data_IF_648829677040
#
_entry.id   IF_648829677040
#
_cell.length_a   1.000
_cell.length_b   1.000
_cell.length_c   1.000
_cell.angle_alpha   90.00
_cell.angle_beta   90.00
_cell.angle_gamma   90.00
#
_symmetry.space_group_name_H-M   'P 1'
#
loop_
_entity.id
_entity.type
_entity.pdbx_description
1 polymer ?
#
# COMPACT_ATOMS: atom_id res chain seq x y z
N UNK A 1 -8.20 39.40 41.61
CA UNK A 1 -7.98 40.41 40.71
C UNK A 1 -6.31 40.13 39.60
N UNK A 2 -6.27 38.71 40.03
CA UNK A 2 -4.99 37.95 39.23
C UNK A 2 -5.14 38.08 37.96
N UNK A 3 -6.34 37.57 37.04
CA UNK A 3 -6.84 36.76 36.02
C UNK A 3 -7.42 37.77 35.02
N UNK A 4 -7.73 38.86 35.70
CA UNK A 4 -8.52 40.25 34.71
C UNK A 4 -7.28 41.37 34.14
N UNK A 5 -5.73 41.10 35.45
CA UNK A 5 -4.64 42.13 34.73
C UNK A 5 -3.79 41.34 33.54
N UNK A 6 -3.66 39.45 33.87
CA UNK A 6 -3.19 39.05 33.04
C UNK A 6 -4.29 39.08 31.14
N UNK A 7 -5.52 39.17 30.97
CA UNK A 7 -6.42 39.50 30.16
C UNK A 7 -5.84 40.81 29.58
N UNK A 8 -5.93 41.53 30.43
CA UNK A 8 -5.83 42.94 29.33
C UNK A 8 -4.25 43.71 29.01
N UNK A 9 -3.27 42.63 29.66
CA UNK A 9 -1.78 42.50 29.21
C UNK A 9 -1.92 41.67 27.76
N UNK A 10 -2.71 41.00 27.94
CA UNK A 10 -2.14 40.09 26.11
C UNK A 10 -1.25 39.30 26.59
N UNK A 11 -1.21 38.16 27.78
CA UNK A 11 0.14 37.58 28.13
C UNK A 11 -0.15 35.98 27.25
N UNK A 12 -1.20 35.52 27.05
CA UNK A 12 -1.18 34.66 26.55
C UNK A 12 -1.14 35.00 25.06
N UNK A 13 -1.73 36.11 24.39
CA UNK A 13 -0.97 36.58 22.99
C UNK A 13 0.50 36.67 22.59
N UNK A 14 0.78 36.74 23.75
CA UNK A 14 2.54 37.14 23.29
C UNK A 14 2.75 35.66 23.79
N UNK A 15 2.51 34.50 24.18
CA UNK A 15 2.91 33.53 24.52
C UNK A 15 3.10 32.23 23.57
N UNK A 16 1.60 32.89 22.87
CA UNK A 16 1.44 32.12 21.47
C UNK A 16 2.39 32.32 20.40
N UNK A 17 2.56 34.07 20.62
CA UNK A 17 3.34 34.22 19.46
C UNK A 17 5.01 33.79 19.32
N UNK A 18 5.25 33.69 20.92
CA UNK A 18 6.66 33.30 21.37
C UNK A 18 6.84 31.79 20.74
N UNK A 19 5.69 31.03 20.82
CA UNK A 19 6.01 29.97 19.91
C UNK A 19 6.05 29.70 18.80
N UNK A 20 5.22 30.05 17.91
CA UNK A 20 5.10 30.78 16.59
C UNK A 20 6.40 31.10 16.06
N UNK A 21 6.99 32.02 16.69
CA UNK A 21 8.21 32.53 16.48
C UNK A 21 9.55 31.54 16.84
N UNK A 22 9.13 30.99 17.82
CA UNK A 22 10.17 29.51 17.79
C UNK A 22 10.30 28.61 16.68
N UNK A 23 9.28 28.10 16.23
CA UNK A 23 9.22 27.38 15.26
C UNK A 23 9.42 27.96 13.35
N UNK A 24 9.06 28.90 13.53
CA UNK A 24 9.70 30.35 12.17
C UNK A 24 11.09 30.21 12.45
N UNK A 25 11.72 30.12 13.54
CA UNK A 25 13.25 30.29 13.63
C UNK A 25 13.91 29.21 13.71
N UNK A 26 13.01 28.09 13.94
CA UNK A 26 14.01 26.89 13.97
C UNK A 26 13.98 26.28 12.62
N UNK A 27 12.95 26.40 11.60
CA UNK A 27 12.89 26.33 10.14
C UNK A 27 13.56 27.38 9.65
N UNK A 28 13.85 28.60 9.64
CA UNK A 28 14.78 29.27 9.21
C UNK A 28 16.73 29.04 9.39
N UNK A 29 16.59 28.63 10.34
CA UNK A 29 17.96 28.11 10.80
C UNK A 29 18.01 26.55 10.30
N UNK A 30 17.67 25.63 10.76
CA UNK A 30 17.54 24.62 9.97
C UNK A 30 18.13 23.94 8.69
N UNK A 31 17.01 25.08 7.80
CA UNK A 31 17.22 25.00 6.33
C UNK A 31 18.60 25.50 6.18
N UNK A 32 19.27 26.24 6.31
CA UNK A 32 20.14 26.94 5.99
C UNK A 32 21.45 26.17 6.40
N UNK A 33 21.86 25.27 7.08
CA UNK A 33 22.69 24.58 7.66
C UNK A 33 22.66 23.17 7.13
N UNK A 34 21.69 22.99 6.34
CA UNK A 34 21.86 21.05 5.21
C UNK A 34 21.27 20.46 5.92
N UNK A 35 20.44 20.88 7.25
CA UNK A 35 19.82 19.79 8.15
C UNK A 35 18.38 19.17 7.59
N UNK A 36 18.09 17.94 7.80
CA UNK A 36 17.05 17.59 7.55
C UNK A 36 15.45 18.74 7.65
N UNK A 37 15.09 19.22 6.03
CA UNK A 37 14.39 19.78 6.28
C UNK A 37 13.04 19.57 6.78
N UNK A 38 12.78 17.98 6.84
CA UNK A 38 11.31 17.32 6.92
C UNK A 38 11.57 17.69 8.90
N UNK A 39 12.70 17.71 9.81
CA UNK A 39 12.07 17.93 10.88
C UNK A 39 11.49 19.38 11.61
N UNK A 40 11.96 20.63 10.73
CA UNK A 40 10.69 21.50 11.02
C UNK A 40 9.51 22.03 10.48
N UNK A 41 9.74 21.73 9.16
CA UNK A 41 8.14 21.65 8.02
C UNK A 41 8.18 20.18 7.77
N UNK A 42 6.74 19.73 8.25
CA UNK A 42 6.81 18.65 7.29
C UNK A 42 5.66 18.77 6.28
N UNK A 43 6.71 18.71 5.03
CA UNK A 43 6.44 19.09 4.40
C UNK A 43 7.06 18.30 3.24
N UNK A 44 6.56 17.18 1.69
CA UNK A 44 7.27 16.20 1.62
C UNK A 44 6.88 16.58 0.02
N UNK A 45 7.74 17.14 -0.86
CA UNK A 45 7.81 17.48 -2.54
C UNK A 45 7.89 16.70 -2.99
N UNK A 46 6.29 15.83 -2.83
CA UNK A 46 5.88 15.16 -4.22
C UNK A 46 5.91 16.07 -4.87
N UNK A 47 5.99 15.28 -6.20
CA UNK A 47 6.87 13.75 -6.56
C UNK A 47 8.40 13.76 -6.63
N UNK A 48 8.97 14.68 -6.35
CA UNK A 48 10.26 15.05 -5.89
C UNK A 48 10.72 14.02 -5.07
N UNK A 49 10.04 14.23 -3.96
CA UNK A 49 11.06 13.65 -2.59
C UNK A 49 9.24 12.30 -2.36
N UNK A 50 9.61 11.37 -2.61
CA UNK A 50 8.49 10.01 -1.98
C UNK A 50 8.61 10.17 -0.81
N UNK A 51 7.30 9.94 -0.47
CA UNK A 51 7.02 9.81 1.16
C UNK A 51 7.49 8.25 1.83
N UNK A 52 7.95 8.64 2.79
CA UNK A 52 8.75 7.34 3.57
C UNK A 52 7.73 6.15 3.92
N UNK A 53 7.62 5.62 3.11
CA UNK A 53 6.65 4.48 3.32
C UNK A 53 7.03 3.36 4.67
N UNK A 54 6.14 2.51 5.56
CA UNK A 54 6.17 1.73 6.20
C UNK A 54 6.44 0.54 5.80
N UNK A 55 7.55 -0.73 6.34
CA UNK A 55 7.44 -2.08 5.66
C UNK A 55 6.57 -2.45 5.55
N UNK A 56 5.61 -2.23 6.81
CA UNK A 56 4.24 -3.23 6.67
C UNK A 56 3.19 -2.21 5.84
N UNK A 57 3.40 -1.23 4.99
CA UNK A 57 2.37 -0.78 4.14
C UNK A 57 1.21 -1.94 3.39
N UNK A 58 0.06 -1.49 3.32
CA UNK A 58 -0.85 -2.15 2.68
C UNK A 58 -1.44 -1.58 1.28
N UNK A 59 -0.57 -1.52 0.14
CA UNK A 59 -0.77 -0.72 -1.07
C UNK A 59 -1.06 -1.85 -2.23
N UNK A 60 -1.11 -1.70 -3.29
CA UNK A 60 -1.60 -2.69 -4.20
C UNK A 60 -1.57 -3.89 -4.12
N UNK A 61 -2.04 -4.77 -4.68
CA UNK A 61 -1.99 -6.30 -4.44
C UNK A 61 -1.25 -6.89 -6.01
N UNK A 62 -0.30 -7.73 -5.50
CA UNK A 62 0.63 -8.42 -6.18
C UNK A 62 0.34 -10.38 -6.11
N UNK A 63 0.57 -10.62 -7.30
CA UNK A 63 0.30 -12.13 -6.96
C UNK A 63 1.91 -12.71 -7.14
N UNK A 64 2.36 -13.55 -6.24
CA UNK A 64 3.95 -13.69 -6.11
C UNK A 64 4.04 -15.05 -7.25
N UNK A 65 5.27 -15.03 -8.15
CA UNK A 65 5.45 -16.24 -9.15
C UNK A 65 6.47 -16.81 -8.40
N UNK A 66 5.89 -17.82 -8.31
CA UNK A 66 7.99 -19.27 -8.22
C UNK A 66 8.90 -18.88 -8.87
N UNK A 67 10.26 -18.05 -7.98
CA UNK A 67 11.24 -17.62 -8.76
C UNK A 67 11.79 -18.56 -9.28
N UNK A 68 11.43 -19.83 -9.59
CA UNK A 68 13.22 -20.79 -9.71
C UNK A 68 11.80 -21.34 -11.10
N UNK A 69 10.42 -21.72 -11.34
CA UNK A 69 10.08 -21.96 -12.26
C UNK A 69 8.99 -20.83 -13.08
N UNK A 70 8.75 -19.72 -12.51
CA UNK A 70 8.64 -18.15 -13.08
C UNK A 70 6.67 -18.81 -13.01
N UNK A 71 6.34 -20.20 -12.56
CA UNK A 71 5.04 -20.22 -12.45
C UNK A 71 4.40 -19.55 -11.57
N UNK A 72 2.74 -19.65 -11.77
CA UNK A 72 2.04 -19.36 -10.40
C UNK A 72 2.06 -19.99 -9.71
N UNK A 73 2.38 -19.35 -8.06
CA UNK A 73 1.95 -19.76 -6.57
C UNK A 73 0.98 -20.47 -6.46
N UNK A 74 -0.49 -19.82 -7.19
CA UNK A 74 -2.28 -19.85 -7.24
C UNK A 74 -2.28 -20.98 -7.34
N UNK A 75 -2.84 -21.60 -6.43
CA UNK A 75 -3.41 -23.19 -6.30
C UNK A 75 -5.02 -23.07 -6.84
N UNK A 76 -5.60 -21.69 -6.82
CA UNK A 76 -7.38 -21.78 -7.29
C UNK A 76 -7.76 -22.31 -6.12
N UNK A 77 -7.67 -21.66 -4.96
CA UNK A 77 -8.09 -22.04 -3.82
C UNK A 77 -9.56 -21.61 -3.27
N UNK A 78 -9.97 -20.69 -3.73
CA UNK A 78 -10.24 -19.47 -3.91
C UNK A 78 -10.45 -19.05 -2.51
N UNK A 79 -9.58 -19.39 -1.46
CA UNK A 79 -10.28 -18.27 -0.10
C UNK A 79 -9.61 -17.04 0.38
N UNK A 80 -8.80 -16.70 -1.09
CA UNK A 80 -9.02 -14.91 -0.40
C UNK A 80 -10.53 -14.46 -1.01
N UNK A 81 -10.84 -14.96 -2.05
CA UNK A 81 -12.10 -14.72 -2.11
C UNK A 81 -13.62 -14.51 -1.73
N UNK A 82 -13.40 -16.12 -0.54
CA UNK A 82 -14.45 -16.02 0.48
C UNK A 82 -13.66 -15.01 1.94
N UNK A 83 -12.77 -14.83 1.80
CA UNK A 83 -12.02 -13.68 2.87
C UNK A 83 -12.35 -12.54 2.73
N UNK A 84 -12.68 -12.30 1.47
CA UNK A 84 -12.95 -10.46 0.90
C UNK A 84 -13.93 -10.08 1.43
N UNK A 85 -14.00 -8.82 1.98
CA UNK A 85 -15.06 -8.44 3.07
C UNK A 85 -16.27 -7.97 1.86
N UNK A 86 -15.83 -7.59 1.03
CA UNK A 86 -16.38 -6.64 -0.30
C UNK A 86 -16.30 -6.99 -1.25
N UNK A 87 -15.91 -8.30 -1.79
CA UNK A 87 -16.59 -9.74 -2.68
C UNK A 87 -15.34 -8.77 -3.96
N UNK A 88 -14.47 -8.42 -3.70
CA UNK A 88 -13.24 -7.57 -5.14
C UNK A 88 -12.74 -8.77 -5.60
N UNK A 89 -12.36 -10.12 -5.10
CA UNK A 89 -12.11 -10.77 -6.02
C UNK A 89 -12.66 -12.15 -6.51
N UNK A 90 -12.50 -12.27 -7.95
CA UNK A 90 -13.06 -13.47 -8.81
C UNK A 90 -11.77 -14.43 -9.28
N UNK A 91 -11.91 -15.50 -8.79
CA UNK A 91 -10.94 -16.50 -8.99
C UNK A 91 -11.44 -17.55 -9.90
N UNK A 92 -11.35 -17.99 -11.03
CA UNK A 92 -11.30 -18.64 -12.13
C UNK A 92 -10.54 -19.87 -12.02
N UNK A 93 -10.98 -21.38 -12.20
CA UNK A 93 -10.04 -22.32 -11.82
C UNK A 93 -10.54 -23.33 -12.90
N UNK A 94 -10.06 -24.30 -13.36
CA UNK A 94 -10.22 -25.40 -14.17
C UNK A 94 -9.68 -26.90 -13.41
N UNK A 95 -10.26 -27.82 -13.71
CA UNK A 95 -9.76 -29.14 -13.30
C UNK A 95 -8.90 -30.12 -14.39
N UNK A 96 -7.41 -29.93 -14.43
CA UNK A 96 -6.90 -30.96 -15.42
C UNK A 96 -6.03 -32.10 -14.54
N UNK A 97 -6.16 -33.06 -15.24
CA UNK A 97 -5.61 -34.25 -14.60
C UNK A 97 -4.17 -34.16 -15.27
N UNK A 98 -3.33 -34.40 -14.31
CA UNK A 98 -1.77 -34.16 -14.72
C UNK A 98 -1.39 -35.83 -13.92
N UNK A 99 -0.61 -36.36 -14.69
CA UNK A 99 -0.24 -37.24 -14.41
C UNK A 99 1.23 -37.29 -14.04
N UNK A 100 1.31 -37.77 -12.75
CA UNK A 100 2.53 -38.32 -11.90
C UNK A 100 3.06 -39.43 -11.53
N UNK A 101 3.43 -39.85 -12.76
CA UNK A 101 4.05 -41.58 -13.11
C UNK A 101 2.38 -42.46 -13.31
N UNK A 102 2.63 -43.32 -12.17
CA UNK A 102 1.17 -44.23 -12.19
C UNK A 102 -0.02 -43.76 -12.01
N UNK A 103 -0.02 -42.50 -11.42
CA UNK A 103 -1.23 -42.00 -10.91
C UNK A 103 -1.60 -40.69 -11.30
N UNK A 104 -2.85 -40.64 -11.60
CA UNK A 104 -3.89 -40.04 -12.23
C UNK A 104 -3.94 -38.54 -11.34
N UNK A 105 -3.67 -37.52 -11.22
CA UNK A 105 -4.05 -36.38 -9.86
C UNK A 105 -4.58 -35.19 -10.85
N UNK A 106 -6.42 -35.18 -10.31
CA UNK A 106 -6.70 -34.20 -10.66
C UNK A 106 -6.43 -32.67 -10.03
N UNK A 107 -5.74 -31.74 -10.45
CA UNK A 107 -5.05 -30.62 -9.66
C UNK A 107 -5.94 -29.55 -10.26
N UNK A 108 -6.41 -28.67 -9.57
CA UNK A 108 -7.07 -26.84 -9.98
C UNK A 108 -5.86 -26.21 -10.51
N UNK A 109 -5.91 -25.50 -11.45
CA UNK A 109 -5.45 -25.06 -12.54
C UNK A 109 -5.79 -23.26 -12.52
N UNK A 110 -5.58 -22.22 -12.15
CA UNK A 110 -5.80 -21.08 -12.52
C UNK A 110 -6.11 -21.03 -13.76
N UNK A 111 -7.33 -20.49 -13.95
CA UNK A 111 -6.99 -19.89 -15.30
C UNK A 111 -7.47 -18.20 -15.60
N UNK A 112 -8.51 -17.63 -14.29
CA UNK A 112 -8.74 -16.04 -14.30
C UNK A 112 -8.57 -15.67 -13.10
N UNK A 113 -7.99 -14.70 -12.84
CA UNK A 113 -7.76 -14.06 -11.64
C UNK A 113 -8.14 -12.49 -11.40
N UNK A 114 -9.17 -11.72 -11.11
CA UNK A 114 -9.80 -10.61 -11.68
C UNK A 114 -9.55 -9.86 -9.91
N UNK A 115 -9.23 -8.82 -10.03
CA UNK A 115 -9.21 -8.19 -9.00
C UNK A 115 -9.82 -6.40 -9.01
N UNK A 116 -10.52 -6.52 -8.35
CA UNK A 116 -11.63 -5.10 -8.14
C UNK A 116 -10.82 -4.38 -7.29
N UNK A 117 -10.12 -3.25 -7.60
CA UNK A 117 -9.32 -2.56 -6.38
C UNK A 117 -10.17 -1.19 -5.98
N UNK A 118 -10.90 -0.99 -7.20
CA UNK A 118 -11.85 0.21 -6.25
C UNK A 118 -13.02 -0.04 -5.53
N UNK A 119 -13.31 -1.21 -5.28
CA UNK A 119 -13.68 -1.75 -3.94
C UNK A 119 -12.54 -1.90 -2.94
N UNK A 120 -11.58 -2.54 -2.96
CA UNK A 120 -10.97 -2.76 -1.99
C UNK A 120 -10.41 -1.80 -0.80
N UNK A 121 -10.18 -2.54 0.24
CA UNK A 121 -10.21 -1.40 1.83
C UNK A 121 -8.65 -2.01 1.71
N UNK A 122 -7.97 -2.71 1.61
CA UNK A 122 -6.78 -2.70 1.77
C UNK A 122 -6.65 -3.47 3.15
N UNK A 123 -7.42 -4.33 3.20
CA UNK A 123 -7.27 -5.12 4.91
C UNK A 123 -6.73 -6.23 5.21
N UNK A 124 -5.34 -6.78 4.04
CA UNK A 124 -5.04 -7.95 4.10
C UNK A 124 -5.23 -9.33 4.18
N UNK A 125 -6.69 -9.38 4.52
CA UNK A 125 -7.38 -10.63 5.20
C UNK A 125 -7.32 -11.53 4.39
N UNK A 126 -7.21 -11.44 2.46
CA UNK A 126 -6.63 -11.65 1.63
C UNK A 126 -5.57 -12.82 1.47
N UNK A 127 -4.07 -11.50 1.84
CA UNK A 127 -3.28 -12.27 2.23
C UNK A 127 -3.15 -13.50 3.44
N UNK A 128 -3.45 -12.88 4.16
CA UNK A 128 -3.67 -13.78 5.34
C UNK A 128 -4.27 -15.09 5.35
N UNK A 129 -5.33 -15.30 4.39
CA UNK A 129 -6.28 -16.30 4.11
C UNK A 129 -5.05 -17.44 2.55
N UNK A 130 -4.18 -16.71 2.01
CA UNK A 130 -3.54 -17.64 1.16
C UNK A 130 -2.43 -18.46 1.85
N UNK A 131 -3.16 -19.76 1.75
CA UNK A 131 -2.00 -20.87 2.04
C UNK A 131 -0.76 -20.85 1.61
N UNK A 132 -0.40 -20.30 0.33
CA UNK A 132 0.59 -20.48 -0.55
C UNK A 132 1.31 -19.36 -0.70
N UNK A 133 1.64 -18.50 0.12
CA UNK A 133 1.40 -16.92 -0.09
C UNK A 133 1.77 -16.42 -1.42
N UNK A 134 1.04 -16.29 -2.32
CA UNK A 134 0.52 -16.33 -3.74
C UNK A 134 0.04 -14.69 -3.61
N UNK A 135 -0.54 -14.40 -3.02
CA UNK A 135 -1.39 -12.96 -2.55
C UNK A 135 -0.98 -12.27 -1.79
N UNK A 136 -0.09 -11.11 -2.16
CA UNK A 136 -0.04 -10.00 -1.24
C UNK A 136 0.29 -8.54 -1.65
N UNK A 137 0.06 -7.46 -0.51
CA UNK A 137 -0.23 -6.54 -0.71
C UNK A 137 1.39 -5.67 -0.78
N UNK A 138 1.71 -5.14 -1.37
CA UNK A 138 2.72 -4.15 -1.72
C UNK A 138 2.65 -2.90 -0.74
N UNK A 139 3.64 -2.27 -1.21
CA UNK A 139 4.45 -0.71 -0.98
C UNK A 139 3.99 0.18 -2.18
N UNK A 140 3.24 -0.41 -2.95
CA UNK A 140 3.07 0.77 -3.95
C UNK A 140 1.42 1.18 -3.93
N UNK A 141 1.72 2.49 -3.96
CA UNK A 141 0.27 3.55 -3.45
C UNK A 141 0.03 4.30 -4.14
N UNK A 142 0.83 4.51 -5.53
CA UNK A 142 0.26 5.06 -6.88
C UNK A 142 -0.93 4.39 -7.55
N UNK A 143 -2.04 4.55 -7.06
CA UNK A 143 -2.79 3.64 -8.12
C UNK A 143 -4.58 4.35 -9.16
N UNK A 144 -3.96 5.52 -9.18
CA UNK A 144 -4.38 7.04 -10.02
C UNK A 144 -5.05 6.18 -11.48
N UNK A 145 -6.11 5.88 -11.83
CA UNK A 145 -6.22 5.82 -13.03
C UNK A 145 -7.24 6.81 -13.70
N UNK A 146 -7.23 6.77 -15.29
CA UNK A 146 -8.36 7.94 -15.89
C UNK A 146 -9.67 7.28 -15.90
N UNK A 147 -9.74 5.93 -15.82
CA UNK A 147 -11.18 5.06 -16.13
C UNK A 147 -11.10 3.98 -15.15
N UNK A 148 -12.59 4.22 -14.59
CA UNK A 148 -12.94 2.68 -13.57
C UNK A 148 -12.73 1.82 -13.65
N UNK A 149 -12.69 1.38 -15.29
CA UNK A 149 -12.30 0.13 -15.57
C UNK A 149 -10.71 -0.44 -15.23
N UNK A 150 -9.52 0.82 -15.09
CA UNK A 150 -8.36 0.74 -15.07
C UNK A 150 -8.59 0.09 -13.51
N UNK A 151 -9.55 0.33 -12.56
CA UNK A 151 -9.32 -0.63 -11.04
C UNK A 151 -9.48 -2.45 -11.08
N UNK A 152 -9.97 -2.49 -12.57
CA UNK A 152 -10.18 -4.13 -12.47
C UNK A 152 -8.98 -4.35 -12.52
N UNK A 153 -7.91 -5.17 -11.99
CA UNK A 153 -7.06 -5.99 -12.25
C UNK A 153 -7.30 -7.39 -12.80
N UNK A 154 -6.53 -7.73 -13.82
CA UNK A 154 -6.31 -9.42 -14.34
C UNK A 154 -5.19 -10.26 -14.14
N UNK A 155 -5.26 -11.22 -14.00
CA UNK A 155 -3.86 -11.79 -13.63
C UNK A 155 -2.67 -11.27 -13.98
N UNK A 156 -2.64 -11.06 -15.39
CA UNK A 156 -1.20 -10.49 -15.76
C UNK A 156 -0.80 -9.34 -15.15
N UNK A 157 -1.59 -8.67 -14.87
CA UNK A 157 -1.36 -7.32 -14.28
C UNK A 157 -0.86 -7.64 -12.92
N UNK A 158 -1.34 -8.62 -12.31
CA UNK A 158 -1.42 -8.47 -10.84
C UNK A 158 0.34 -9.69 -11.07
N UNK A 159 0.46 -10.34 -11.62
CA UNK A 159 1.72 -11.34 -11.29
C UNK A 159 2.86 -9.65 -12.25
N UNK A 160 2.69 -8.87 -12.97
CA UNK A 160 4.06 -8.40 -13.25
C UNK A 160 3.94 -7.25 -12.37
N UNK A 161 3.16 -7.05 -11.14
CA UNK A 161 3.14 -5.98 -10.40
C UNK A 161 3.35 -4.61 -11.15
N UNK A 162 2.78 -3.61 -10.00
CA UNK A 162 2.95 -1.71 -10.15
C UNK A 162 4.04 -1.57 -9.67
N UNK A 163 4.84 -2.25 -10.16
CA UNK A 163 6.34 -1.50 -9.64
C UNK A 163 7.06 -0.48 -10.52
N UNK A 164 5.95 0.34 -10.22
CA UNK A 164 6.20 1.51 -11.27
C UNK A 164 7.61 2.09 -10.86
N UNK A 165 7.57 2.45 -9.52
CA UNK A 165 8.29 3.55 -9.10
C UNK A 165 9.22 2.49 -7.74
N UNK A 166 10.45 2.30 -7.76
CA UNK A 166 11.31 1.85 -7.10
C UNK A 166 11.43 2.96 -6.55
N UNK A 167 11.08 2.91 -5.26
CA UNK A 167 11.88 4.19 -4.21
C UNK A 167 13.13 3.59 -3.35
N UNK A 168 14.07 4.30 -3.70
CA UNK A 168 15.70 3.65 -3.53
C UNK A 168 15.19 3.83 -1.72
N UNK A 169 15.28 3.21 -0.65
CA UNK A 169 14.90 3.63 0.81
C UNK A 169 16.19 3.82 1.62
#
# INVERSE_FOLDING_TARGET
MGGTIKRLLLFDLFKGLAVTFKYNWRALYEARDGGNPNQAIYTEQYPLEPAKISERFRGAPRLNLDPETGGTLCIACDLCALACPVDCIEVGSIRREVREGDKVNKKKVLTTFIFDTSRCMFCNLCSEACPTDCLELTQSFELAVYHRSGFRWDREMLEKGIDYVRYDR
#
